data_IF_219948835678
#
_entry.id   IF_219948835678
#
_cell.length_a   1.000
_cell.length_b   1.000
_cell.length_c   1.000
_cell.angle_alpha   90.00
_cell.angle_beta   90.00
_cell.angle_gamma   90.00
#
_symmetry.space_group_name_H-M   'P 1'
#
loop_
_entity.id
_entity.type
_entity.pdbx_description
1 polymer ?
#
# COMPACT_ATOMS: atom_id res chain seq x y z
N UNK A 1 7.89 -19.78 -21.19
CA UNK A 1 8.51 -18.21 -20.83
C UNK A 1 7.14 -17.55 -20.03
N UNK A 2 8.21 -17.66 -19.23
CA UNK A 2 6.95 -16.19 -17.82
C UNK A 2 7.40 -15.16 -18.67
N UNK A 3 5.97 -14.66 -18.66
CA UNK A 3 6.19 -13.21 -18.71
C UNK A 3 6.63 -12.52 -17.93
N UNK A 4 7.41 -11.49 -18.13
CA UNK A 4 8.18 -10.77 -17.02
C UNK A 4 7.26 -9.40 -17.17
N UNK A 5 6.66 -9.17 -15.67
CA UNK A 5 5.58 -8.56 -15.17
C UNK A 5 6.91 -7.34 -15.46
N UNK A 6 6.48 -5.67 -16.36
CA UNK A 6 6.97 -4.54 -15.90
C UNK A 6 5.36 -3.50 -15.49
N UNK A 7 6.12 -2.76 -15.33
CA UNK A 7 4.82 -1.70 -14.80
C UNK A 7 3.68 -1.23 -15.91
N UNK A 8 3.67 -1.30 -17.28
CA UNK A 8 3.04 -0.80 -17.55
C UNK A 8 1.87 -2.01 -18.22
N UNK A 9 2.48 -3.15 -18.45
CA UNK A 9 1.76 -4.36 -18.40
C UNK A 9 0.88 -4.66 -17.22
N UNK A 10 1.08 -4.21 -15.80
CA UNK A 10 0.49 -4.31 -14.58
C UNK A 10 -0.65 -3.10 -14.52
N UNK A 11 0.04 -2.14 -15.16
CA UNK A 11 -1.16 -1.24 -15.31
C UNK A 11 -2.33 -1.08 -16.08
N UNK A 12 -2.19 -1.70 -17.15
CA UNK A 12 -2.70 -2.50 -18.03
C UNK A 12 -4.08 -3.42 -17.40
N UNK A 13 -3.34 -4.56 -16.90
CA UNK A 13 -4.36 -5.46 -16.65
C UNK A 13 -5.32 -4.95 -15.07
N UNK A 14 -4.62 -3.70 -14.51
CA UNK A 14 -5.86 -3.12 -13.29
C UNK A 14 -6.80 -2.15 -14.39
N UNK A 15 -6.55 -2.13 -15.59
CA UNK A 15 -7.40 -0.79 -16.06
C UNK A 15 -8.43 -1.85 -17.26
N UNK A 16 -8.13 -2.72 -17.63
CA UNK A 16 -8.73 -4.04 -17.94
C UNK A 16 -10.11 -4.53 -17.33
N UNK A 17 -9.49 -4.77 -15.72
CA UNK A 17 -10.08 -5.90 -14.72
C UNK A 17 -11.61 -4.17 -14.35
N UNK A 18 -10.97 -3.03 -14.04
CA UNK A 18 -11.75 -2.12 -14.38
C UNK A 18 -13.09 -1.37 -14.80
N UNK A 19 -12.23 -1.71 -16.25
CA UNK A 19 -13.35 -2.16 -17.19
C UNK A 19 -14.60 -2.85 -17.47
N UNK A 20 -13.75 -4.45 -17.69
CA UNK A 20 -14.60 -5.45 -17.68
C UNK A 20 -15.87 -5.18 -16.48
N UNK A 21 -15.11 -4.61 -15.11
CA UNK A 21 -16.07 -5.01 -13.92
C UNK A 21 -15.97 -3.59 -13.04
N UNK A 22 -17.11 -2.47 -13.57
CA UNK A 22 -17.12 -1.11 -13.58
C UNK A 22 -17.35 -1.34 -12.19
N UNK A 23 -18.37 -1.62 -11.26
CA UNK A 23 -18.93 -2.05 -10.19
C UNK A 23 -18.33 -2.75 -8.69
N UNK A 24 -17.57 -3.15 -9.34
CA UNK A 24 -16.07 -4.44 -8.75
C UNK A 24 -15.49 -3.41 -7.51
N UNK A 25 -15.36 -3.90 -6.18
CA UNK A 25 -14.17 -3.88 -5.58
C UNK A 25 -12.72 -4.16 -6.44
N UNK A 26 -11.65 -3.72 -7.15
CA UNK A 26 -10.40 -3.66 -7.42
C UNK A 26 -9.88 -3.48 -6.32
N UNK A 27 -9.27 -4.70 -5.63
CA UNK A 27 -7.86 -4.66 -4.45
C UNK A 27 -6.76 -4.91 -5.17
N UNK A 28 -5.70 -3.43 -5.28
CA UNK A 28 -4.44 -3.35 -5.42
C UNK A 28 -3.89 -4.27 -4.56
N UNK A 29 -3.63 -5.60 -4.34
CA UNK A 29 -3.18 -6.39 -2.86
C UNK A 29 -1.39 -6.13 -2.83
N UNK A 30 -0.79 -7.09 -2.29
CA UNK A 30 0.89 -7.46 -2.25
C UNK A 30 1.51 -7.00 -3.17
N UNK A 31 2.74 -6.61 -3.60
CA UNK A 31 3.87 -6.28 -4.14
C UNK A 31 3.81 -5.13 -5.60
N UNK A 32 2.47 -4.25 -5.18
CA UNK A 32 2.30 -3.58 -5.85
C UNK A 32 3.49 -2.53 -6.30
N UNK A 33 4.08 -2.43 -5.08
CA UNK A 33 5.17 -0.97 -4.93
C UNK A 33 6.50 -1.64 -5.78
N UNK A 34 6.58 -3.15 -5.73
CA UNK A 34 7.74 -3.77 -6.61
C UNK A 34 7.13 -4.03 -7.81
N UNK A 35 5.88 -3.56 -8.69
CA UNK A 35 5.47 -4.18 -10.20
C UNK A 35 5.34 -2.64 -10.44
N UNK A 36 4.66 -2.22 -9.51
CA UNK A 36 4.21 -0.84 -10.66
C UNK A 36 5.59 0.85 -10.18
N UNK A 37 6.19 0.75 -9.16
CA UNK A 37 6.84 1.51 -8.69
C UNK A 37 6.42 2.83 -8.48
N UNK A 38 7.17 3.47 -9.16
CA UNK A 38 6.81 5.47 -9.79
C UNK A 38 5.64 5.30 -10.25
N UNK A 39 4.73 4.43 -10.65
CA UNK A 39 3.69 4.33 -11.58
C UNK A 39 2.45 3.61 -10.60
N UNK A 40 2.74 3.55 -9.30
CA UNK A 40 1.66 3.23 -8.14
C UNK A 40 0.43 4.26 -8.27
N UNK A 41 0.58 5.29 -8.45
CA UNK A 41 -0.30 6.27 -8.00
C UNK A 41 -1.17 6.21 -9.17
N UNK A 42 -0.66 5.92 -10.25
CA UNK A 42 -1.57 5.72 -11.94
C UNK A 42 -2.68 4.26 -11.54
N UNK A 43 -2.39 3.41 -10.34
CA UNK A 43 -3.12 2.66 -10.29
C UNK A 43 -4.38 2.83 -9.39
N UNK A 44 -4.00 3.69 -8.93
CA UNK A 44 -4.94 4.90 -7.82
C UNK A 44 -6.54 4.99 -8.80
N UNK A 45 -6.72 5.02 -10.08
CA UNK A 45 -7.78 5.57 -10.57
C UNK A 45 -8.32 4.24 -11.26
N UNK A 46 -7.56 2.91 -11.77
CA UNK A 46 -8.39 1.32 -11.74
C UNK A 46 -8.60 1.09 -10.29
N UNK A 47 -8.24 1.05 -9.43
CA UNK A 47 -7.76 0.53 -8.38
C UNK A 47 -8.88 0.84 -7.12
N UNK A 48 -9.56 0.68 -6.23
CA UNK A 48 -10.27 1.72 -5.01
C UNK A 48 -10.27 0.86 -3.54
N UNK A 49 -9.36 -0.03 -3.71
CA UNK A 49 -8.72 -0.83 -2.25
C UNK A 49 -7.49 -1.14 -2.34
N UNK A 50 -6.65 -0.69 -1.49
CA UNK A 50 -5.43 -1.10 -0.78
C UNK A 50 -4.70 -1.47 0.64
N UNK A 51 -3.86 -2.21 0.30
CA UNK A 51 -3.20 -2.44 1.47
C UNK A 51 -2.22 -1.27 2.01
N UNK A 52 -2.77 -1.13 3.28
CA UNK A 52 -1.82 0.52 4.01
C UNK A 52 -0.26 -0.10 4.58
N UNK A 53 -0.69 -1.16 5.46
CA UNK A 53 0.27 -1.66 6.32
C UNK A 53 0.28 -3.57 6.55
N UNK A 54 1.50 -3.21 6.52
CA UNK A 54 2.02 -5.00 6.61
C UNK A 54 1.18 -5.92 5.66
N UNK A 55 1.96 -6.78 5.06
CA UNK A 55 1.12 -7.60 3.98
C UNK A 55 0.87 -9.36 5.29
N UNK A 56 0.19 -10.23 5.04
CA UNK A 56 0.24 -11.02 5.56
C UNK A 56 0.87 -11.44 6.42
N UNK A 57 2.18 -11.75 6.30
CA UNK A 57 3.57 -12.14 6.49
C UNK A 57 4.68 -10.74 6.90
N UNK A 58 4.45 -10.14 6.37
CA UNK A 58 5.45 -8.87 5.69
C UNK A 58 5.40 -7.52 6.87
N UNK A 59 6.38 -7.02 7.60
CA UNK A 59 5.79 -5.79 8.24
C UNK A 59 6.11 -4.63 7.36
N UNK A 60 5.03 -3.46 6.98
CA UNK A 60 4.97 -2.67 6.24
C UNK A 60 5.79 -1.71 6.74
N UNK A 61 6.69 -0.84 5.79
CA UNK A 61 6.86 1.17 6.16
C UNK A 61 6.30 1.77 5.37
N UNK A 62 5.53 1.36 4.40
CA UNK A 62 4.43 2.13 3.36
C UNK A 62 3.68 2.67 3.58
N UNK A 63 3.02 2.65 4.78
CA UNK A 63 2.11 3.07 5.60
C UNK A 63 1.76 4.97 5.05
N UNK A 64 2.81 5.69 5.60
CA UNK A 64 2.59 7.21 5.44
C UNK A 64 3.21 7.54 4.02
N UNK A 65 4.24 7.12 3.59
CA UNK A 65 3.80 6.90 1.64
C UNK A 65 2.81 6.79 1.00
N UNK A 66 2.22 5.26 1.55
CA UNK A 66 0.92 5.45 0.99
C UNK A 66 -0.16 6.74 0.91
N UNK A 67 -0.62 6.99 1.98
CA UNK A 67 -1.29 7.89 2.59
C UNK A 67 -0.96 9.15 1.88
N UNK A 68 0.39 9.69 2.42
CA UNK A 68 0.83 10.99 1.31
C UNK A 68 0.53 10.73 -0.22
N UNK A 69 1.00 9.66 -0.88
CA UNK A 69 0.62 9.71 -1.90
C UNK A 69 -1.05 9.35 -2.67
N UNK A 70 -1.73 9.14 -2.03
CA UNK A 70 -2.89 9.05 -2.09
C UNK A 70 -3.86 10.71 -1.64
N UNK A 71 -3.05 11.44 -0.75
CA UNK A 71 -3.55 12.75 -0.75
C UNK A 71 -2.84 13.61 -1.71
N UNK A 72 -1.92 13.50 -1.87
CA UNK A 72 -0.88 14.36 -3.06
C UNK A 72 -1.44 14.08 -4.41
N UNK A 73 -2.22 12.63 -4.73
CA UNK A 73 -2.58 12.57 -6.00
C UNK A 73 -4.55 13.18 -5.86
N UNK A 74 -5.15 13.84 -4.86
CA UNK A 74 -6.50 14.46 -4.32
C UNK A 74 -7.73 13.41 -4.30
N UNK A 75 -6.83 12.06 -3.95
CA UNK A 75 -7.77 10.78 -3.46
C UNK A 75 -7.91 10.79 -2.18
N UNK A 76 -9.17 10.53 -1.56
CA UNK A 76 -10.05 10.42 0.06
C UNK A 76 -9.98 8.73 0.33
N UNK A 77 -9.76 8.56 1.36
CA UNK A 77 -10.13 7.29 2.33
C UNK A 77 -11.19 6.84 2.66
N UNK A 78 -11.61 6.41 2.74
CA UNK A 78 -13.63 5.83 3.77
C UNK A 78 -12.77 5.33 5.04
N UNK A 79 -12.34 6.23 5.80
CA UNK A 79 -11.90 6.03 7.11
C UNK A 79 -13.00 7.02 8.35
N UNK A 80 -12.90 6.39 9.08
CA UNK A 80 -13.54 7.36 10.54
C UNK A 80 -12.59 8.82 10.61
N UNK A 81 -11.23 8.82 10.38
CA UNK A 81 -10.47 9.61 10.36
C UNK A 81 -10.19 10.39 8.93
N UNK A 82 -9.12 11.41 8.86
CA UNK A 82 -9.11 12.13 7.95
C UNK A 82 -7.71 11.82 7.50
N UNK A 83 -6.71 11.90 6.52
CA UNK A 83 -5.77 11.27 6.13
C UNK A 83 -4.98 12.82 7.24
N UNK A 84 -5.19 13.88 7.04
CA UNK A 84 -4.43 15.22 7.29
C UNK A 84 -4.23 14.45 9.05
N UNK A 85 -5.17 14.20 10.17
CA UNK A 85 -5.21 13.75 10.84
C UNK A 85 -4.32 12.23 11.51
N UNK A 86 -4.22 11.57 10.84
CA UNK A 86 -3.51 10.54 10.57
C UNK A 86 -1.93 10.38 10.09
N UNK A 87 -1.71 11.49 9.33
CA UNK A 87 -0.49 11.82 8.82
C UNK A 87 0.45 12.64 10.37
N UNK A 88 -0.64 14.06 10.55
CA UNK A 88 -0.05 14.77 11.77
C UNK A 88 0.54 13.84 13.03
N UNK A 89 -0.63 13.13 13.85
CA UNK A 89 -0.28 11.77 14.38
C UNK A 89 1.12 10.73 14.48
N UNK A 90 1.48 10.95 13.27
CA UNK A 90 2.48 9.98 12.83
C UNK A 90 3.72 10.71 12.78
N UNK A 91 3.52 12.05 12.77
CA UNK A 91 4.48 13.47 12.59
C UNK A 91 5.09 13.56 14.14
N UNK A 92 4.44 13.31 15.27
CA UNK A 92 4.41 13.39 16.45
C UNK A 92 5.50 12.32 16.89
N UNK A 93 5.30 11.26 16.79
CA UNK A 93 6.17 9.98 16.96
C UNK A 93 7.63 10.02 16.33
N UNK A 94 7.75 10.97 15.36
CA UNK A 94 8.60 10.44 14.19
C UNK A 94 10.15 11.30 14.67
N UNK A 95 10.31 11.73 15.92
CA UNK A 95 11.52 11.99 16.58
C UNK A 95 12.67 10.89 16.43
N UNK A 96 12.13 9.77 15.84
CA UNK A 96 13.21 8.33 15.95
C UNK A 96 13.00 7.18 15.01
N UNK A 97 12.95 7.53 13.63
CA UNK A 97 13.60 6.66 12.63
C UNK A 97 13.57 7.13 11.46
N UNK A 98 15.38 7.03 10.99
CA UNK A 98 15.27 7.32 9.53
C UNK A 98 14.93 6.86 8.87
N UNK A 99 14.53 6.70 7.35
CA UNK A 99 14.39 6.32 6.07
C UNK A 99 16.13 5.49 5.77
N UNK A 100 16.01 4.42 6.19
CA UNK A 100 17.24 3.81 5.75
C UNK A 100 16.74 2.40 5.36
N UNK A 101 17.41 1.78 4.06
CA UNK A 101 17.41 0.62 3.45
C UNK A 101 16.11 0.03 2.56
N UNK A 102 15.28 0.95 1.79
CA UNK A 102 15.38 -0.36 0.85
C UNK A 102 15.58 -1.66 0.20
N UNK A 103 15.64 -2.63 0.72
CA UNK A 103 15.45 -3.87 -0.16
C UNK A 103 15.97 -5.42 1.55
N UNK A 104 15.12 -5.23 2.33
CA UNK A 104 15.16 -6.34 3.48
C UNK A 104 13.64 -6.53 3.95
N UNK A 105 12.78 -7.07 3.38
CA UNK A 105 11.24 -7.38 3.48
C UNK A 105 11.33 -8.33 5.17
N UNK A 106 11.17 -7.41 6.05
CA UNK A 106 11.27 -7.59 7.45
C UNK A 106 9.57 -8.93 7.80
N UNK A 107 10.14 -10.29 8.04
CA UNK A 107 8.88 -10.90 8.57
C UNK A 107 8.00 -10.57 9.64
N UNK A 108 6.71 -10.88 9.96
CA UNK A 108 6.43 -10.79 11.05
C UNK A 108 6.47 -11.74 11.93
N UNK A 109 6.97 -11.39 13.38
CA UNK A 109 7.00 -12.62 14.24
C UNK A 109 5.97 -13.08 14.85
N UNK A 110 6.14 -14.10 15.37
CA UNK A 110 5.08 -14.88 16.31
C UNK A 110 4.32 -13.60 17.26
N UNK A 111 4.79 -12.99 17.93
CA UNK A 111 4.20 -11.86 18.53
C UNK A 111 3.26 -10.70 17.54
N UNK A 112 3.57 -10.87 16.66
CA UNK A 112 3.10 -10.02 15.55
C UNK A 112 1.70 -10.13 15.15
N UNK A 113 1.70 -11.53 14.55
CA UNK A 113 0.83 -12.70 14.53
C UNK A 113 -0.07 -13.08 15.16
N UNK A 114 0.04 -13.18 16.95
CA UNK A 114 -0.35 -13.78 17.72
C UNK A 114 -0.43 -12.93 19.20
N UNK A 115 -1.31 -11.45 18.78
CA UNK A 115 -1.14 -10.44 20.33
C UNK A 115 -1.51 -11.44 21.41
N UNK A 116 -2.99 -12.09 21.10
CA UNK A 116 -3.41 -12.42 22.60
C UNK A 116 -2.66 -13.56 23.13
N UNK A 117 -1.59 -14.37 22.73
CA UNK A 117 -0.97 -15.17 23.50
C UNK A 117 0.26 -15.08 24.46
N UNK A 118 0.88 -13.74 23.96
CA UNK A 118 1.67 -13.35 24.86
C UNK A 118 1.98 -12.15 25.82
N UNK A 119 0.52 -11.75 26.12
CA UNK A 119 0.25 -11.06 27.52
C UNK A 119 -0.10 -11.86 28.65
#
# INVERSE_FOLDING_TARGET
PTMKLNPEFCLRILCLFRFLNPKAEIRIAAGRELHLRDMEVLALYPGNSLFLDGYLNTKGEQTLKTLQMIKDAGFKIRSNHSIDEILNNNFSDSSQNKYQNSSKIILKNLTDLRPHILK
#
